data_IF_873009692470
#
_entry.id   IF_873009692470
#
_cell.length_a   1.000
_cell.length_b   1.000
_cell.length_c   1.000
_cell.angle_alpha   90.00
_cell.angle_beta   90.00
_cell.angle_gamma   90.00
#
_symmetry.space_group_name_H-M   'P 1'
#
loop_
_entity.id
_entity.type
_entity.pdbx_description
1 polymer ?
#
# COMPACT_ATOMS: atom_id res chain seq x y z
N UNK A 1 10.30 -20.84 26.59
CA UNK A 1 8.97 -19.30 26.33
C UNK A 1 8.37 -19.47 25.53
N UNK A 2 7.00 -19.97 25.92
CA UNK A 2 6.05 -19.72 24.33
C UNK A 2 5.90 -18.18 23.57
N UNK A 3 6.44 -18.45 22.11
CA UNK A 3 6.22 -17.71 21.25
C UNK A 3 5.21 -16.44 21.72
N UNK A 4 5.31 -14.76 21.47
CA UNK A 4 4.18 -14.50 21.54
C UNK A 4 3.61 -14.71 20.77
N UNK A 5 1.65 -14.28 21.21
CA UNK A 5 0.61 -15.24 19.74
C UNK A 5 0.65 -14.30 18.21
N UNK A 6 1.19 -13.13 18.60
CA UNK A 6 1.72 -12.64 17.79
C UNK A 6 2.64 -13.03 16.56
N UNK A 7 4.09 -13.44 17.08
CA UNK A 7 4.53 -14.35 16.35
C UNK A 7 4.34 -15.54 15.90
N UNK A 8 3.58 -16.13 16.31
CA UNK A 8 2.66 -17.57 15.72
C UNK A 8 1.91 -17.20 14.68
N UNK A 9 1.65 -16.03 14.89
CA UNK A 9 0.65 -15.52 13.63
C UNK A 9 1.30 -15.12 12.57
N UNK A 10 2.35 -14.46 12.48
CA UNK A 10 3.38 -14.42 11.78
C UNK A 10 4.04 -15.44 10.79
N UNK A 11 4.97 -16.16 11.92
CA UNK A 11 4.82 -17.26 11.47
C UNK A 11 3.95 -18.09 10.55
N UNK A 12 2.79 -18.25 10.93
CA UNK A 12 1.64 -18.75 10.36
C UNK A 12 1.21 -18.10 9.03
N UNK A 13 1.50 -17.08 8.86
CA UNK A 13 1.26 -16.19 7.60
C UNK A 13 2.24 -16.69 6.40
N UNK A 14 3.39 -16.75 6.91
CA UNK A 14 4.78 -17.17 6.12
C UNK A 14 5.18 -18.58 5.87
N UNK A 15 4.33 -19.75 6.49
CA UNK A 15 4.26 -21.15 6.71
C UNK A 15 3.32 -21.86 5.51
N UNK A 16 3.61 -21.98 4.96
CA UNK A 16 2.52 -22.96 3.80
C UNK A 16 1.43 -23.77 4.41
N UNK A 17 1.57 -24.22 5.57
CA UNK A 17 0.66 -25.43 5.81
C UNK A 17 -0.63 -24.66 6.36
N UNK A 18 -0.59 -23.71 6.56
CA UNK A 18 -2.16 -22.94 7.11
C UNK A 18 -2.99 -22.96 6.52
N UNK A 19 -4.49 -23.54 7.04
CA UNK A 19 -5.26 -23.59 6.06
C UNK A 19 -5.63 -22.03 5.15
N UNK A 20 -5.81 -22.60 3.98
CA UNK A 20 -6.36 -21.55 3.07
C UNK A 20 -7.47 -20.38 3.64
N UNK A 21 -8.74 -20.48 4.58
CA UNK A 21 -9.48 -19.53 4.85
C UNK A 21 -8.71 -18.68 5.81
N UNK A 22 -7.58 -19.29 6.79
CA UNK A 22 -7.07 -18.44 7.91
C UNK A 22 -5.80 -17.52 7.41
N UNK A 23 -5.14 -17.84 6.13
CA UNK A 23 -4.17 -16.96 5.44
C UNK A 23 -5.04 -15.79 4.60
N UNK A 24 -5.99 -16.29 4.16
CA UNK A 24 -6.63 -14.98 3.30
C UNK A 24 -7.05 -14.17 4.75
N UNK A 25 -7.86 -14.62 5.37
CA UNK A 25 -8.36 -13.24 6.78
C UNK A 25 -7.11 -12.85 7.72
N UNK A 26 -5.45 -13.79 7.32
CA UNK A 26 -4.76 -12.48 8.16
C UNK A 26 -4.19 -11.37 6.70
N UNK A 27 -3.90 -11.92 5.29
CA UNK A 27 -3.21 -11.09 4.81
C UNK A 27 -4.76 -9.64 4.43
N UNK A 28 -5.88 -10.42 4.75
CA UNK A 28 -6.88 -9.18 4.67
C UNK A 28 -6.92 -7.87 5.93
N UNK A 29 -7.02 -8.74 6.74
CA UNK A 29 -6.32 -8.52 8.27
C UNK A 29 -5.26 -7.70 8.46
N UNK A 30 -3.93 -7.64 7.63
CA UNK A 30 -2.58 -7.13 7.62
C UNK A 30 -3.07 -5.83 6.73
N UNK A 31 -3.70 -6.07 5.61
CA UNK A 31 -3.98 -4.75 4.47
C UNK A 31 -5.05 -3.79 4.95
N UNK A 32 -6.07 -4.02 6.44
CA UNK A 32 -6.09 -3.17 7.34
C UNK A 32 -5.99 -2.43 7.64
N UNK A 33 -4.89 -3.31 8.69
CA UNK A 33 -4.33 -2.51 9.58
C UNK A 33 -3.22 -1.50 9.25
N UNK A 34 -2.66 -1.81 7.77
CA UNK A 34 -1.27 -1.65 6.99
C UNK A 34 -2.46 -0.12 6.66
N UNK A 35 -3.58 -0.18 5.63
CA UNK A 35 -4.23 0.94 5.46
C UNK A 35 -4.81 1.60 6.24
N UNK A 36 -4.77 1.52 7.72
CA UNK A 36 -5.61 2.29 8.75
C UNK A 36 -3.94 3.08 9.49
N UNK A 37 -2.73 2.23 9.37
CA UNK A 37 -2.14 3.30 9.70
C UNK A 37 -0.98 4.21 8.87
N UNK A 38 -1.24 3.65 7.51
CA UNK A 38 -1.18 4.68 6.31
C UNK A 38 -1.92 6.12 6.48
N UNK A 39 -2.84 5.96 6.69
CA UNK A 39 -4.18 6.60 6.80
C UNK A 39 -3.97 7.68 8.05
N UNK A 40 -3.73 7.13 9.26
CA UNK A 40 -2.98 7.88 10.42
C UNK A 40 -1.68 8.43 9.96
N UNK A 41 -0.99 8.15 9.44
CA UNK A 41 0.59 8.50 9.40
C UNK A 41 0.26 9.54 8.39
N UNK A 42 -0.75 9.65 7.13
CA UNK A 42 -1.16 10.94 6.14
C UNK A 42 -1.37 11.98 7.13
N UNK A 43 -2.74 11.70 8.06
CA UNK A 43 -3.35 12.47 8.83
C UNK A 43 -2.45 13.05 9.37
N UNK A 44 -1.40 13.24 10.32
CA UNK A 44 0.29 13.02 11.46
C UNK A 44 0.47 13.98 10.38
N UNK A 45 1.40 14.03 9.30
CA UNK A 45 2.06 14.56 8.59
C UNK A 45 0.87 15.52 7.94
N UNK A 46 -0.43 15.59 7.56
CA UNK A 46 -0.71 16.92 7.27
C UNK A 46 -1.03 17.97 8.27
N UNK A 47 -1.47 17.21 9.36
CA UNK A 47 -1.66 18.22 11.07
C UNK A 47 -0.30 18.73 10.90
N UNK A 48 0.91 18.26 11.08
CA UNK A 48 2.75 18.74 11.20
C UNK A 48 2.64 19.18 10.18
N UNK A 49 2.40 19.20 8.66
CA UNK A 49 3.27 20.36 7.62
C UNK A 49 2.30 21.80 7.87
N UNK A 50 3.08 22.48 7.59
CA UNK A 50 2.60 23.98 7.61
C UNK A 50 1.95 23.64 5.84
N UNK A 51 0.70 24.91 5.66
CA UNK A 51 0.69 25.08 4.62
C UNK A 51 1.77 25.68 3.44
N UNK A 52 2.16 25.17 2.32
CA UNK A 52 3.01 25.53 1.83
C UNK A 52 2.50 26.51 0.74
N UNK A 53 1.18 27.34 1.08
CA UNK A 53 0.59 28.43 -0.14
C UNK A 53 0.02 28.13 -1.47
N UNK A 54 -0.58 28.89 -1.85
CA UNK A 54 -1.14 28.27 -3.40
C UNK A 54 -0.27 28.05 -4.62
N UNK A 55 0.21 26.92 -5.16
CA UNK A 55 1.32 26.39 -6.11
C UNK A 55 0.50 26.48 -7.40
N UNK A 56 0.72 26.60 -8.41
CA UNK A 56 0.58 26.65 -10.06
C UNK A 56 -0.24 25.37 -9.64
N UNK A 57 -1.42 25.18 -10.61
CA UNK A 57 -2.20 24.29 -10.81
C UNK A 57 -1.54 22.62 -11.31
N UNK A 58 -0.81 23.09 -12.87
CA UNK A 58 0.11 22.24 -13.19
C UNK A 58 0.96 21.37 -12.80
N UNK A 59 1.48 22.02 -11.52
CA UNK A 59 1.83 21.25 -10.44
C UNK A 59 1.77 19.71 -9.90
N UNK A 60 0.08 20.07 -9.52
CA UNK A 60 -0.49 18.67 -9.34
C UNK A 60 -0.52 17.66 -10.26
N UNK A 61 -0.69 17.88 -11.83
CA UNK A 61 0.01 16.90 -12.75
C UNK A 61 1.03 15.96 -12.51
N UNK A 62 2.06 16.67 -11.73
CA UNK A 62 3.61 16.20 -11.94
C UNK A 62 3.21 15.62 -10.43
N UNK A 63 2.69 15.63 -9.31
CA UNK A 63 2.41 14.76 -8.39
C UNK A 63 1.69 13.38 -8.46
N UNK A 64 0.95 13.52 -9.74
CA UNK A 64 0.20 12.20 -10.26
C UNK A 64 0.86 11.40 -10.79
N UNK A 65 2.22 12.68 -12.15
CA UNK A 65 2.89 11.66 -12.12
C UNK A 65 4.41 10.97 -11.98
N UNK A 66 4.74 11.63 -10.65
CA UNK A 66 4.93 10.53 -9.35
C UNK A 66 4.62 9.61 -9.00
N UNK A 67 3.42 9.69 -8.42
CA UNK A 67 2.36 8.42 -8.24
C UNK A 67 2.74 7.51 -9.07
N UNK A 68 2.10 7.92 -10.07
CA UNK A 68 1.91 6.86 -11.44
C UNK A 68 2.71 5.90 -11.74
N UNK A 69 4.46 6.79 -11.99
CA UNK A 69 5.61 5.71 -12.15
C UNK A 69 6.03 5.43 -11.18
N UNK A 70 5.84 5.66 -10.05
CA UNK A 70 5.90 4.54 -8.68
C UNK A 70 5.33 3.33 -8.46
N UNK A 71 4.08 3.69 -9.17
CA UNK A 71 3.13 2.38 -9.34
C UNK A 71 3.67 1.34 -10.11
N UNK A 72 3.98 1.86 -11.59
CA UNK A 72 4.35 1.69 -12.50
C UNK A 72 5.31 0.48 -12.19
N UNK A 73 6.70 1.21 -11.25
CA UNK A 73 7.68 0.81 -10.98
C UNK A 73 7.61 -0.59 -9.95
N UNK A 74 6.56 -0.25 -9.08
CA UNK A 74 6.17 -1.35 -8.39
C UNK A 74 5.74 -2.32 -8.91
N UNK A 75 4.56 -2.37 -10.25
CA UNK A 75 3.87 -3.46 -10.70
C UNK A 75 5.16 -4.13 -11.90
N UNK A 76 6.49 -3.13 -12.09
CA UNK A 76 7.20 -4.21 -12.41
C UNK A 76 8.04 -5.24 -11.51
N UNK A 77 8.37 -4.16 -10.27
CA UNK A 77 9.04 -5.55 -9.37
C UNK A 77 8.12 -6.33 -8.98
N UNK A 78 6.93 -6.54 -8.47
CA UNK A 78 5.71 -7.10 -8.40
C UNK A 78 6.01 -8.18 -9.63
N UNK A 79 5.95 -8.34 -10.54
CA UNK A 79 6.13 -9.19 -12.02
C UNK A 79 7.38 -10.16 -11.89
N UNK A 80 8.41 -9.36 -11.96
CA UNK A 80 10.20 -10.13 -11.01
C UNK A 80 9.55 -10.87 -9.98
N UNK A 81 9.17 -10.46 -8.85
CA UNK A 81 8.86 -11.26 -7.49
C UNK A 81 8.07 -12.46 -7.89
N UNK A 82 7.23 -12.77 -9.05
CA UNK A 82 6.25 -13.41 -9.28
C UNK A 82 6.86 -14.38 -10.56
N UNK A 83 8.02 -14.48 -10.93
CA UNK A 83 8.92 -15.51 -11.03
C UNK A 83 10.03 -15.98 -11.06
N UNK A 84 10.41 -15.47 -9.60
CA UNK A 84 11.18 -16.02 -8.59
C UNK A 84 10.18 -16.78 -7.73
N UNK A 85 11.02 -17.91 -7.36
CA UNK A 85 10.46 -19.47 -6.22
C UNK A 85 10.24 -19.10 -5.00
N UNK A 86 10.02 -17.40 -4.56
CA UNK A 86 10.96 -16.96 -3.49
C UNK A 86 9.45 -17.47 -2.43
N UNK A 87 9.73 -18.22 -1.36
CA UNK A 87 8.65 -18.68 0.15
C UNK A 87 8.10 -17.35 0.36
N UNK A 88 8.96 -15.61 0.20
CA UNK A 88 8.51 -14.60 0.65
C UNK A 88 7.24 -13.90 -0.08
N UNK A 89 7.30 -14.34 -1.56
CA UNK A 89 6.73 -13.34 -2.32
C UNK A 89 5.70 -13.00 -2.24
N UNK A 90 4.62 -13.32 -1.53
CA UNK A 90 3.00 -13.11 -1.06
C UNK A 90 3.37 -11.56 0.21
N UNK A 91 4.00 -11.75 0.71
CA UNK A 91 4.57 -10.54 1.39
C UNK A 91 5.16 -9.53 1.12
N UNK A 92 6.47 -9.78 0.10
CA UNK A 92 6.94 -8.63 -0.52
C UNK A 92 6.08 -7.65 -1.21
N UNK A 93 5.12 -8.73 -1.79
CA UNK A 93 4.34 -8.07 -2.94
C UNK A 93 3.12 -7.04 -1.95
N UNK A 94 2.84 -7.84 -0.80
CA UNK A 94 1.72 -6.83 0.28
C UNK A 94 2.90 -5.60 0.77
N UNK A 95 4.09 -5.46 0.70
CA UNK A 95 4.58 -4.75 1.19
C UNK A 95 4.86 -3.39 -0.06
N UNK A 96 5.00 -4.03 -1.11
CA UNK A 96 5.31 -3.31 -1.82
C UNK A 96 4.00 -1.94 -2.04
N UNK A 97 2.70 -2.82 -1.99
CA UNK A 97 1.57 -2.00 -1.78
C UNK A 97 1.16 -1.41 -0.82
N UNK A 98 1.67 -1.57 0.52
CA UNK A 98 1.72 -0.22 1.34
C UNK A 98 2.78 0.21 1.27
N UNK A 99 3.90 0.75 0.60
CA UNK A 99 4.65 1.40 0.15
C UNK A 99 4.19 2.46 -1.00
N UNK A 100 3.37 1.89 -1.78
CA UNK A 100 2.92 2.86 -2.66
C UNK A 100 1.37 3.23 -2.61
N UNK A 101 1.14 2.88 -1.61
CA UNK A 101 -0.57 3.64 -0.53
C UNK A 101 0.25 4.60 -0.09
N UNK A 102 1.39 4.65 1.75
CA UNK A 102 2.13 5.44 1.92
C UNK A 102 2.62 6.89 1.04
N UNK A 103 2.91 6.73 0.31
CA UNK A 103 4.06 7.44 -0.93
C UNK A 103 2.82 8.19 -1.31
N UNK A 104 1.96 7.08 -1.91
CA UNK A 104 0.54 8.59 -2.46
C UNK A 104 -0.43 9.43 -1.85
N UNK A 105 -0.43 9.04 -0.79
CA UNK A 105 -1.01 9.70 0.78
C UNK A 105 -0.29 10.49 0.91
N UNK A 106 1.09 10.74 1.11
CA UNK A 106 1.98 11.59 1.13
C UNK A 106 2.08 12.49 0.20
N UNK A 107 2.02 12.35 -0.83
CA UNK A 107 1.80 13.08 -2.45
C UNK A 107 0.62 13.78 -1.83
N UNK A 108 -0.82 13.15 -1.74
CA UNK A 108 -1.96 13.96 -1.63
C UNK A 108 -2.01 15.01 -0.42
N UNK A 109 -1.23 14.14 0.75
CA UNK A 109 -1.38 15.45 1.74
C UNK A 109 -0.74 16.13 1.41
N UNK A 110 0.63 16.62 0.65
CA UNK A 110 1.52 17.52 0.33
C UNK A 110 0.56 18.60 -0.56
N UNK A 111 -0.05 18.01 -1.78
CA UNK A 111 -1.10 18.30 -2.81
C UNK A 111 -2.17 18.89 -1.75
N UNK A 112 -2.67 18.82 -0.68
CA UNK A 112 -3.66 19.44 -0.40
C UNK A 112 -3.32 20.82 0.50
N UNK A 113 -1.70 20.41 1.17
CA UNK A 113 -0.77 21.58 1.97
C UNK A 113 -0.49 23.10 0.34
N UNK A 114 -0.43 22.62 -0.16
CA UNK A 114 -0.49 23.44 -1.56
C UNK A 114 -1.73 23.76 -2.50
N UNK A 115 -2.54 23.84 -1.39
CA UNK A 115 -4.22 24.16 -2.15
C UNK A 115 -4.17 23.55 -3.66
N UNK A 116 -3.86 21.83 -3.81
CA UNK A 116 -4.58 21.32 -4.95
C UNK A 116 -5.50 19.97 -4.41
N UNK A 117 -6.66 20.79 -4.00
CA UNK A 117 -7.26 19.37 -3.81
C UNK A 117 -7.80 18.56 -4.69
N UNK A 118 -8.28 18.96 -5.85
CA UNK A 118 -9.15 17.94 -7.10
C UNK A 118 -7.36 16.95 -7.34
N UNK A 119 -6.56 17.16 -7.31
CA UNK A 119 -5.26 16.93 -7.47
C UNK A 119 -4.85 15.62 -6.36
N UNK A 120 -5.03 15.54 -5.06
CA UNK A 120 -4.87 15.52 -4.05
C UNK A 120 -6.10 14.64 -4.02
N UNK A 121 -7.22 14.49 -3.97
CA UNK A 121 -8.46 13.46 -4.46
C UNK A 121 -8.17 12.31 -5.70
N UNK A 122 -7.67 12.56 -6.62
CA UNK A 122 -7.39 11.83 -7.66
C UNK A 122 -6.15 10.56 -7.28
N UNK A 123 -5.28 11.32 -6.80
CA UNK A 123 -4.24 10.32 -6.17
C UNK A 123 -4.62 9.82 -4.92
N UNK A 124 -5.50 10.32 -4.07
CA UNK A 124 -5.96 9.62 -3.28
C UNK A 124 -7.09 8.23 -4.26
N UNK A 125 -7.62 8.20 -4.88
CA UNK A 125 -8.88 7.59 -5.40
C UNK A 125 -7.94 6.85 -5.97
N UNK A 126 -7.09 6.83 -6.89
CA UNK A 126 -5.98 6.14 -7.38
C UNK A 126 -5.22 5.28 -6.61
N UNK A 127 -4.44 5.58 -5.22
CA UNK A 127 -4.01 4.93 -4.32
C UNK A 127 -4.72 3.70 -3.80
N UNK A 128 -6.17 4.13 -3.41
CA UNK A 128 -7.03 3.37 -2.71
C UNK A 128 -7.54 2.42 -3.49
N UNK A 129 -7.73 2.76 -5.01
CA UNK A 129 -8.46 1.30 -5.97
C UNK A 129 -7.00 0.39 -6.45
N UNK A 130 -5.80 1.01 -6.55
CA UNK A 130 -3.91 0.39 -6.60
C UNK A 130 -4.25 -0.80 -5.21
N UNK A 131 -4.41 -0.03 -4.07
CA UNK A 131 -4.23 -1.36 -2.87
C UNK A 131 -5.37 -1.69 -3.08
N UNK A 132 -6.37 -1.65 -3.10
CA UNK A 132 -8.10 -3.04 -3.65
C UNK A 132 -7.66 -3.62 -4.48
N UNK A 133 -6.67 -3.21 -5.35
CA UNK A 133 -6.59 -4.15 -6.61
C UNK A 133 -5.36 -5.34 -6.22
N UNK A 134 -4.29 -4.64 -5.71
CA UNK A 134 -3.40 -5.27 -4.62
C UNK A 134 -3.65 -6.01 -4.41
N UNK A 135 -4.59 -5.94 -2.98
CA UNK A 135 -5.42 -7.27 -1.87
C UNK A 135 -6.16 -8.13 -2.95
N UNK A 136 -7.17 -7.78 -4.23
CA UNK A 136 -7.51 -8.30 -4.57
C UNK A 136 -6.85 -9.44 -5.68
N UNK A 137 -6.19 -9.03 -5.94
CA UNK A 137 -4.93 -9.86 -6.73
C UNK A 137 -4.14 -10.22 -6.37
N UNK A 138 -3.74 -10.65 -4.56
CA UNK A 138 -3.07 -11.26 -4.08
C UNK A 138 -4.26 -12.43 -3.65
N UNK A 139 -5.09 -12.33 -3.20
CA UNK A 139 -6.13 -13.32 -2.56
C UNK A 139 -6.63 -14.30 -3.62
N UNK A 140 -6.63 -13.78 -4.99
CA UNK A 140 -6.47 -14.50 -6.43
C UNK A 140 -5.34 -15.21 -6.35
N UNK A 141 -4.15 -15.12 -6.32
CA UNK A 141 -3.09 -15.90 -6.00
C UNK A 141 -2.88 -16.27 -5.48
N UNK A 142 -3.24 -16.40 -3.74
CA UNK A 142 -3.44 -17.26 -2.80
C UNK A 142 -4.85 -18.78 -3.10
N UNK A 143 -5.32 -18.56 -4.08
CA UNK A 143 -6.08 -19.57 -4.70
C UNK A 143 -5.83 -20.48 -5.53
N UNK A 144 -4.60 -20.03 -6.19
CA UNK A 144 -3.70 -20.46 -7.71
C UNK A 144 -2.92 -21.87 -6.88
N UNK A 145 -3.08 -22.47 -6.93
CA UNK A 145 -2.05 -23.82 -6.14
C UNK A 145 -0.28 -23.56 -6.82
#
# INVERSE_FOLDING_TARGET
MPAPSLQRWLEALLEPQTPLPHRRHGYVLLYAVSGVAQLLLAALVFALLEPLGAVPGWVGAVYLGIALTAWAWLLRRKQLARLSKQRTRHAASALLDVAGLSTSLLLATIGLRAELPLWALLIVGFALAAYAAGLAGLLRQLEQP
#
